data_IF_905229926378
#
_entry.id   IF_905229926378
#
_cell.length_a   1.000
_cell.length_b   1.000
_cell.length_c   1.000
_cell.angle_alpha   90.00
_cell.angle_beta   90.00
_cell.angle_gamma   90.00
#
_symmetry.space_group_name_H-M   'P 1'
#
loop_
_entity.id
_entity.type
_entity.pdbx_description
1 polymer ?
#
# COMPACT_ATOMS: atom_id res chain seq x y z
N UNK A 1 -21.67 -52.92 -12.56
CA UNK A 1 -20.55 -53.18 -11.24
C UNK A 1 -19.54 -51.87 -11.06
N UNK A 2 -20.16 -51.07 -9.85
CA UNK A 2 -18.65 -50.58 -9.45
C UNK A 2 -17.32 -51.12 -9.16
N UNK A 3 -16.52 -51.02 -9.25
CA UNK A 3 -15.14 -51.50 -8.89
C UNK A 3 -14.64 -50.74 -8.05
N UNK A 4 -14.74 -50.84 -6.43
CA UNK A 4 -14.40 -49.95 -5.55
C UNK A 4 -12.36 -50.17 -5.72
N UNK A 5 -11.84 -49.54 -5.61
CA UNK A 5 -10.34 -50.09 -5.04
C UNK A 5 -9.91 -49.96 -3.86
N UNK A 6 -9.44 -51.46 -3.60
CA UNK A 6 -9.29 -51.77 -2.29
C UNK A 6 -8.47 -50.98 -1.12
N UNK A 7 -7.44 -49.99 -1.92
CA UNK A 7 -6.48 -48.55 -1.72
C UNK A 7 -6.69 -47.65 -2.66
N UNK A 8 -6.50 -46.38 -2.23
CA UNK A 8 -6.19 -45.38 -3.25
C UNK A 8 -5.06 -45.42 -3.79
N UNK A 9 -4.50 -45.84 -5.20
CA UNK A 9 -3.50 -45.46 -5.98
C UNK A 9 -2.73 -44.74 -5.42
N UNK A 10 -3.08 -43.21 -4.34
CA UNK A 10 -2.04 -42.45 -3.88
C UNK A 10 -2.30 -42.13 -2.35
N UNK A 11 -1.58 -42.32 -1.37
CA UNK A 11 -2.21 -41.54 -0.36
C UNK A 11 -1.87 -40.02 0.16
N UNK A 12 -2.92 -39.27 0.15
CA UNK A 12 -3.06 -37.80 0.18
C UNK A 12 -2.68 -37.78 1.54
N UNK A 13 -2.59 -36.70 2.10
CA UNK A 13 -1.81 -36.08 3.60
C UNK A 13 -3.04 -35.33 3.96
N UNK A 14 -3.38 -35.32 5.45
CA UNK A 14 -4.41 -34.30 6.00
C UNK A 14 -4.94 -33.07 5.33
N UNK A 15 -3.30 -32.68 5.05
CA UNK A 15 -3.41 -31.19 4.41
C UNK A 15 -3.96 -31.24 3.13
N UNK A 16 -3.50 -32.10 2.18
CA UNK A 16 -4.15 -32.03 0.66
C UNK A 16 -5.43 -32.62 1.07
N UNK A 17 -6.26 -33.42 2.08
CA UNK A 17 -7.48 -33.27 1.87
C UNK A 17 -8.36 -32.51 2.39
N UNK A 18 -7.50 -31.34 3.46
CA UNK A 18 -8.21 -30.31 3.97
C UNK A 18 -8.33 -29.34 2.80
N UNK A 19 -7.52 -29.17 2.04
CA UNK A 19 -7.12 -28.35 0.48
C UNK A 19 -8.26 -28.44 -0.57
N UNK A 20 -8.80 -29.50 -0.43
CA UNK A 20 -9.38 -30.01 -1.33
C UNK A 20 -10.88 -30.23 -1.18
N UNK A 21 -10.86 -30.57 0.07
CA UNK A 21 -12.51 -30.69 0.59
C UNK A 21 -12.93 -28.82 1.24
N UNK A 22 -11.54 -27.91 1.02
CA UNK A 22 -12.09 -26.37 1.04
C UNK A 22 -12.32 -25.78 -0.08
N UNK A 23 -11.34 -26.26 -1.35
CA UNK A 23 -12.08 -26.37 -2.54
C UNK A 23 -13.38 -26.54 -3.33
N UNK A 24 -13.49 -27.95 -3.00
CA UNK A 24 -14.88 -28.26 -3.07
C UNK A 24 -16.18 -27.78 -2.54
N UNK A 25 -15.64 -27.33 -1.60
CA UNK A 25 -17.31 -26.54 -0.87
C UNK A 25 -17.24 -25.15 -1.27
N UNK A 26 -16.65 -24.93 -1.85
CA UNK A 26 -16.74 -23.25 -2.28
C UNK A 26 -17.29 -23.40 -4.12
N UNK A 27 -17.50 -24.51 -4.20
CA UNK A 27 -17.74 -25.01 -5.90
C UNK A 27 -16.38 -24.36 -6.81
N UNK A 28 -15.18 -24.38 -6.68
CA UNK A 28 -14.45 -24.13 -7.58
C UNK A 28 -13.68 -25.61 -7.55
N UNK A 29 -12.56 -25.26 -8.73
CA UNK A 29 -12.22 -26.17 -9.25
C UNK A 29 -10.38 -25.94 -8.34
N UNK A 30 -9.85 -27.22 -8.02
CA UNK A 30 -8.47 -27.09 -7.44
C UNK A 30 -7.74 -25.60 -8.22
N UNK A 31 -7.59 -25.73 -9.38
CA UNK A 31 -6.84 -24.81 -10.25
C UNK A 31 -7.13 -23.37 -9.60
N UNK A 32 -9.06 -23.25 -9.51
CA UNK A 32 -9.34 -21.86 -8.88
C UNK A 32 -9.10 -21.54 -8.01
N UNK A 33 -9.09 -22.60 -6.47
CA UNK A 33 -8.37 -22.43 -5.55
C UNK A 33 -7.10 -21.71 -5.51
N UNK A 34 -5.46 -22.51 -6.50
CA UNK A 34 -4.44 -22.10 -6.73
C UNK A 34 -4.16 -20.91 -7.13
N UNK A 35 -5.18 -20.50 -8.44
CA UNK A 35 -4.97 -19.13 -8.49
C UNK A 35 -5.34 -17.81 -7.82
N UNK A 36 -6.54 -18.93 -6.74
CA UNK A 36 -7.05 -16.89 -6.01
C UNK A 36 -5.66 -17.34 -5.21
N UNK A 37 -5.20 -18.27 -4.61
CA UNK A 37 -4.00 -18.14 -3.53
C UNK A 37 -3.29 -17.12 -4.16
N UNK A 38 -2.69 -17.25 -5.61
CA UNK A 38 -1.64 -16.40 -6.00
C UNK A 38 -2.18 -14.95 -6.35
N UNK A 39 -3.47 -14.27 -6.28
CA UNK A 39 -4.09 -13.45 -6.88
C UNK A 39 -3.91 -12.79 -5.13
N UNK A 40 -4.50 -13.73 -3.96
CA UNK A 40 -4.47 -13.00 -2.94
C UNK A 40 -3.13 -12.40 -2.17
N UNK A 41 -1.87 -13.53 -2.32
CA UNK A 41 -0.57 -13.07 -1.85
C UNK A 41 0.10 -11.90 -2.81
N UNK A 42 -0.83 -11.57 -4.42
CA UNK A 42 -0.16 -10.57 -4.98
C UNK A 42 -1.20 -9.13 -4.45
N UNK A 43 -2.21 -9.09 -4.01
CA UNK A 43 -3.22 -8.27 -3.75
C UNK A 43 -2.52 -7.72 -2.06
N UNK A 44 -2.38 -8.71 -1.28
CA UNK A 44 -1.62 -8.53 0.01
C UNK A 44 -0.11 -7.59 -0.18
N UNK A 45 0.67 -8.21 -1.45
CA UNK A 45 2.15 -7.57 -1.45
C UNK A 45 1.44 -6.17 -1.96
N UNK A 46 1.06 -6.01 -2.69
CA UNK A 46 0.23 -4.73 -3.68
C UNK A 46 -0.31 -3.53 -2.46
N UNK A 47 -0.93 -4.16 -1.55
CA UNK A 47 -1.92 -3.42 -0.10
C UNK A 47 -0.33 -3.28 0.73
N UNK A 48 0.51 -3.55 1.00
CA UNK A 48 1.73 -3.25 1.54
C UNK A 48 2.59 -2.23 0.79
N UNK A 49 2.91 -2.41 -0.36
CA UNK A 49 3.23 -0.88 -1.03
C UNK A 49 2.72 0.13 -1.32
N UNK A 50 1.00 0.30 -1.45
CA UNK A 50 0.50 1.08 -1.28
C UNK A 50 0.34 1.72 0.16
N UNK A 51 0.23 0.75 0.88
CA UNK A 51 0.15 1.49 2.47
C UNK A 51 1.95 2.25 2.50
N UNK A 52 2.80 1.73 1.88
CA UNK A 52 3.98 2.52 2.09
C UNK A 52 4.20 4.02 1.14
N UNK A 53 3.30 3.93 0.04
CA UNK A 53 3.40 5.06 -0.82
C UNK A 53 2.92 6.02 -0.41
N UNK A 54 1.51 5.47 0.26
CA UNK A 54 0.37 6.42 1.42
C UNK A 54 1.35 7.23 2.25
N UNK A 55 1.93 6.83 3.12
CA UNK A 55 3.12 7.31 4.25
C UNK A 55 4.08 8.55 3.40
N UNK A 56 4.14 7.86 2.85
CA UNK A 56 5.38 8.78 2.06
C UNK A 56 4.76 10.11 1.39
N UNK A 57 3.23 10.60 0.82
CA UNK A 57 2.37 11.13 0.07
C UNK A 57 2.42 11.96 1.66
N UNK A 58 1.75 11.44 2.65
CA UNK A 58 1.13 11.79 3.86
C UNK A 58 2.48 12.85 4.71
N UNK A 59 3.67 12.22 4.50
CA UNK A 59 4.73 13.17 5.00
C UNK A 59 5.18 14.60 4.51
N UNK A 60 5.08 14.38 2.94
CA UNK A 60 5.28 15.14 1.51
C UNK A 60 4.20 16.11 1.92
N UNK A 61 3.18 16.11 1.74
CA UNK A 61 1.58 17.04 2.33
C UNK A 61 2.11 18.04 3.54
N UNK A 62 2.24 17.18 4.83
CA UNK A 62 3.12 17.90 5.68
C UNK A 62 4.00 18.78 5.51
N UNK A 63 4.89 18.37 5.15
CA UNK A 63 6.50 19.38 4.64
C UNK A 63 5.73 20.24 3.77
N UNK A 64 4.97 20.27 2.67
CA UNK A 64 4.60 21.52 1.74
C UNK A 64 3.18 22.28 2.43
N UNK A 65 2.62 21.62 4.00
CA UNK A 65 1.67 22.88 4.29
C UNK A 65 2.51 23.55 5.29
N UNK A 66 3.92 23.27 5.89
CA UNK A 66 4.42 23.68 6.63
C UNK A 66 5.77 25.25 5.83
N UNK A 67 5.60 24.83 4.87
CA UNK A 67 6.52 25.30 3.71
C UNK A 67 5.18 26.76 3.05
N UNK A 68 3.98 26.11 3.21
CA UNK A 68 3.20 27.19 3.15
C UNK A 68 2.88 28.15 3.92
N UNK A 69 2.32 27.43 5.05
CA UNK A 69 2.25 28.66 6.21
C UNK A 69 3.78 29.37 6.21
N UNK A 70 4.75 29.10 6.31
CA UNK A 70 6.06 29.44 6.41
C UNK A 70 6.33 31.11 5.15
N UNK A 71 5.57 30.99 4.28
CA UNK A 71 5.56 31.72 3.16
C UNK A 71 4.36 32.58 3.53
N UNK A 72 3.03 32.07 4.11
CA UNK A 72 2.11 33.60 4.37
C UNK A 72 2.29 34.20 5.18
N UNK A 73 2.26 35.56 5.25
CA UNK A 73 1.90 37.06 5.62
C UNK A 73 1.43 37.40 6.72
N UNK A 74 0.15 36.72 6.35
CA UNK A 74 -1.43 37.25 6.90
C UNK A 74 -1.96 38.39 6.61
N UNK A 75 -1.04 39.04 5.63
CA UNK A 75 -1.42 40.08 4.82
C UNK A 75 -2.23 40.24 3.38
N UNK A 76 -3.32 40.51 3.20
CA UNK A 76 -4.38 40.34 2.48
C UNK A 76 -4.57 41.63 1.63
N UNK A 77 -4.91 41.77 0.73
CA UNK A 77 -5.11 42.42 -0.29
C UNK A 77 -6.56 42.98 -0.24
N UNK A 78 -7.10 44.15 -0.88
CA UNK A 78 -8.97 44.17 -1.02
C UNK A 78 -9.18 42.72 -1.62
N UNK A 79 -8.70 42.38 -2.14
CA UNK A 79 -8.81 40.95 -3.26
C UNK A 79 -8.96 39.76 -1.96
N UNK A 80 -8.65 39.96 -1.48
CA UNK A 80 -8.00 38.80 -0.18
C UNK A 80 -6.96 37.83 -0.99
N UNK A 81 -6.55 38.25 -2.01
CA UNK A 81 -4.80 37.97 -2.39
C UNK A 81 -3.54 37.86 -1.47
N UNK A 82 -3.23 37.54 -0.96
CA UNK A 82 -1.71 37.76 -0.10
C UNK A 82 -1.03 38.25 -0.70
N UNK A 83 -0.80 39.81 0.12
CA UNK A 83 0.44 41.14 -0.52
C UNK A 83 1.85 40.91 0.52
N UNK A 84 2.86 40.57 -0.84
CA UNK A 84 4.24 40.50 -0.85
C UNK A 84 4.51 39.32 -0.77
N UNK A 85 5.57 39.38 -1.01
CA UNK A 85 6.96 38.11 -1.30
C UNK A 85 7.65 38.19 -0.09
N UNK A 86 7.28 37.16 1.05
CA UNK A 86 8.38 36.80 1.62
C UNK A 86 8.68 35.67 1.37
N UNK A 87 10.69 35.64 1.68
CA UNK A 87 11.33 33.95 1.38
C UNK A 87 11.08 33.73 2.89
N UNK A 88 10.81 31.93 2.73
CA UNK A 88 10.34 31.35 3.72
C UNK A 88 11.97 31.22 4.41
N UNK A 89 12.29 31.29 6.17
CA UNK A 89 12.91 31.23 6.65
C UNK A 89 13.65 29.63 6.20
N UNK A 90 15.18 30.25 6.32
CA UNK A 90 16.70 29.14 5.87
C UNK A 90 16.14 27.77 6.36
N UNK A 91 15.75 27.89 8.06
CA UNK A 91 15.25 26.14 8.59
C UNK A 91 14.17 25.46 8.04
N UNK A 92 12.67 26.93 7.76
CA UNK A 92 11.99 26.44 7.62
C UNK A 92 11.90 25.34 5.51
N UNK A 93 12.74 25.99 5.22
CA UNK A 93 13.01 25.67 3.75
C UNK A 93 14.36 24.64 3.74
N UNK A 94 14.95 24.41 4.52
CA UNK A 94 15.69 22.93 4.76
C UNK A 94 15.25 21.93 5.45
N UNK A 95 14.29 22.20 6.24
CA UNK A 95 13.32 20.77 6.91
C UNK A 95 12.33 20.18 5.97
N UNK A 96 11.95 21.61 4.93
CA UNK A 96 11.29 20.94 3.68
C UNK A 96 11.87 20.01 3.00
N UNK A 97 12.77 20.38 2.67
CA UNK A 97 14.03 19.59 1.77
C UNK A 97 14.28 18.76 2.50
N UNK A 98 14.45 18.09 3.76
CA UNK A 98 15.08 16.71 4.67
C UNK A 98 13.47 16.05 4.41
N UNK A 99 12.40 16.83 4.21
CA UNK A 99 11.31 15.75 4.28
C UNK A 99 11.60 15.36 2.96
N UNK A 100 11.53 15.87 1.78
CA UNK A 100 11.31 15.48 0.34
C UNK A 100 12.66 14.16 0.12
N UNK A 101 14.27 14.55 0.44
CA UNK A 101 14.84 14.00 0.72
C UNK A 101 14.61 12.50 1.41
N UNK A 102 13.93 12.21 2.49
CA UNK A 102 13.51 11.14 3.08
C UNK A 102 12.73 10.13 2.22
N UNK A 103 11.60 10.81 1.79
CA UNK A 103 11.07 10.24 1.18
C UNK A 103 11.35 9.85 -0.71
N UNK A 104 11.98 10.75 -0.78
CA UNK A 104 13.14 10.55 -2.01
C UNK A 104 14.16 9.77 -1.96
N UNK A 105 14.77 9.43 -1.05
CA UNK A 105 15.94 8.49 -0.59
C UNK A 105 15.09 6.87 -0.03
N UNK A 106 13.98 6.85 -0.10
CA UNK A 106 13.86 5.55 0.62
C UNK A 106 14.07 4.69 1.11
N UNK A 107 14.40 4.20 2.44
CA UNK A 107 15.17 3.22 2.99
C UNK A 107 16.42 2.45 2.33
N UNK A 108 17.24 2.45 3.34
CA UNK A 108 18.12 1.31 3.86
C UNK A 108 17.22 1.25 5.07
#
# INVERSE_FOLDING_TARGET
MLIYPAQPLTTLTPDQVADITTSVRKGQSWHAYEAYKKHKAERDTAAIEYSKVAGQRDELLTALEALSAACDTGERDRDGKQSGVVIPDKHAVWAAREAIARVKGGIV
#
